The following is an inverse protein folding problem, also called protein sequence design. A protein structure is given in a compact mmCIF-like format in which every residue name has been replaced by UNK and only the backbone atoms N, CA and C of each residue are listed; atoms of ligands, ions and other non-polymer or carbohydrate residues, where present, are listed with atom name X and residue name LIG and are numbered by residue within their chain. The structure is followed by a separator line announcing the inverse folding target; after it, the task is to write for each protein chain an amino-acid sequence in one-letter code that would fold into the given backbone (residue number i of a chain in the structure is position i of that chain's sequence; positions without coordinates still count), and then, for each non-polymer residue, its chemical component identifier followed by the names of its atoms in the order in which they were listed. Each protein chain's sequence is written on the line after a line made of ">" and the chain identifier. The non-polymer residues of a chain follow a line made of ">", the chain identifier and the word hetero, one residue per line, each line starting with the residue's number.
data_IF_441851160957
#
_entry.id   IF_441851160957
#
_cell.length_a   1.000
_cell.length_b   1.000
_cell.length_c   1.000
_cell.angle_alpha   90.00
_cell.angle_beta   90.00
_cell.angle_gamma   90.00
#
_symmetry.space_group_name_H-M   'P 1'
#
loop_
_entity.id
_entity.type
_entity.pdbx_description
1 polymer ?
#
# COMPACT_ATOMS: atom_id res chain seq x y z
N UNK A 1 -9.10 11.48 23.33
CA UNK A 1 -9.60 11.57 22.29
C UNK A 1 -9.26 10.52 21.18
N UNK A 2 -9.96 9.83 20.05
CA UNK A 2 -9.38 8.96 19.24
C UNK A 2 -8.56 10.34 18.72
N UNK A 3 -7.55 9.98 17.33
CA UNK A 3 -7.24 11.05 16.93
C UNK A 3 -8.33 11.23 15.34
N UNK A 4 -8.43 12.60 14.68
CA UNK A 4 -8.97 12.72 13.70
C UNK A 4 -8.60 11.72 12.75
N UNK A 5 -9.29 11.01 12.19
CA UNK A 5 -9.41 10.59 10.84
C UNK A 5 -9.17 11.61 9.70
N UNK A 6 -8.13 11.98 8.98
CA UNK A 6 -7.78 13.23 7.60
C UNK A 6 -7.82 12.52 6.31
N UNK A 7 -7.63 11.10 6.59
CA UNK A 7 -7.68 10.36 4.78
C UNK A 7 -7.90 8.75 4.73
N UNK A 8 -8.66 8.70 4.26
CA UNK A 8 -9.77 7.44 3.74
C UNK A 8 -8.61 6.20 2.97
N UNK A 9 -8.16 5.29 3.46
CA UNK A 9 -7.88 4.06 3.66
C UNK A 9 -8.72 3.14 2.22
N UNK A 10 -9.42 3.25 2.29
CA UNK A 10 -10.52 2.94 1.10
C UNK A 10 -10.64 3.26 -0.11
N UNK A 11 -10.10 4.97 -0.41
CA UNK A 11 -10.55 5.53 -1.16
C UNK A 11 -8.76 5.79 -1.82
N UNK A 12 -8.18 4.76 -0.97
CA UNK A 12 -6.52 4.98 -0.80
C UNK A 12 -6.66 3.64 -2.18
N UNK A 13 -7.05 2.42 -1.64
CA UNK A 13 -7.34 1.41 -2.45
C UNK A 13 -7.74 1.08 -3.52
N UNK A 14 -9.42 1.88 -3.52
CA UNK A 14 -10.57 2.01 -5.08
C UNK A 14 -9.07 2.76 -5.87
N UNK A 15 -8.67 3.84 -5.79
CA UNK A 15 -7.58 4.33 -6.44
C UNK A 15 -6.18 3.53 -6.93
N UNK A 16 -6.04 2.57 -6.24
CA UNK A 16 -4.98 1.88 -6.77
C UNK A 16 -5.57 0.73 -7.42
N UNK A 17 -6.66 -0.10 -7.14
CA UNK A 17 -7.63 -0.58 -8.11
C UNK A 17 -7.95 -0.25 -9.32
N UNK A 18 -8.16 0.88 -9.25
CA UNK A 18 -8.46 1.83 -10.89
C UNK A 18 -7.53 1.48 -11.53
N UNK A 19 -6.24 1.95 -11.14
CA UNK A 19 -4.94 1.79 -12.11
C UNK A 19 -4.64 0.36 -12.44
N UNK A 20 -4.76 -0.51 -11.51
CA UNK A 20 -4.38 -1.95 -11.68
C UNK A 20 -4.78 -2.85 -13.18
N UNK A 21 -4.09 -3.86 -13.75
CA UNK A 21 -4.30 -4.21 -15.31
C UNK A 21 -4.83 -6.09 -14.85
N UNK A 22 -4.87 -6.49 -16.03
CA UNK A 22 -4.73 -8.16 -16.17
C UNK A 22 -3.82 -8.70 -15.74
N UNK A 23 -2.78 -8.35 -15.50
CA UNK A 23 -1.04 -8.66 -15.25
C UNK A 23 -0.78 -8.52 -13.98
N UNK A 24 -2.26 -7.67 -13.34
CA UNK A 24 -2.09 -7.65 -11.67
C UNK A 24 -2.95 -9.05 -11.27
N UNK A 25 -2.09 -9.49 -9.57
CA UNK A 25 -2.38 -9.99 -8.95
C UNK A 25 -3.05 -9.39 -7.38
N UNK A 26 -4.02 -9.19 -6.80
CA UNK A 26 -4.34 -8.32 -5.59
C UNK A 26 -4.18 -9.56 -5.02
N UNK A 27 -3.79 -9.59 -3.35
CA UNK A 27 -3.73 -10.59 -2.60
C UNK A 27 -3.46 -9.77 -1.12
N UNK A 28 -4.91 -10.14 -0.28
CA UNK A 28 -5.19 -9.84 0.49
C UNK A 28 -4.32 -10.73 1.79
N UNK A 29 -3.36 -10.30 2.45
CA UNK A 29 -2.41 -10.93 3.31
C UNK A 29 -3.18 -11.43 5.03
N UNK A 30 -3.76 -10.66 4.49
CA UNK A 30 -4.62 -10.70 6.29
C UNK A 30 -4.89 -9.17 6.60
N UNK A 31 -5.67 -8.80 7.95
CA UNK A 31 -6.29 -7.78 8.36
C UNK A 31 -5.71 -7.19 9.69
N UNK A 32 -5.83 -5.61 9.76
CA UNK A 32 -5.02 -4.99 10.52
C UNK A 32 -6.24 -4.51 11.44
N UNK A 33 -6.26 -4.72 12.49
CA UNK A 33 -7.73 -4.82 13.21
C UNK A 33 -7.70 -3.70 14.28
N UNK A 34 -8.48 -2.96 14.57
CA UNK A 34 -8.56 -2.01 15.37
C UNK A 34 -10.12 -1.87 15.98
N UNK A 35 -10.46 -1.99 17.31
CA UNK A 35 -11.54 -1.74 17.93
C UNK A 35 -12.70 -1.40 16.88
N UNK A 36 -12.55 -0.55 16.08
CA UNK A 36 -13.82 -0.42 15.39
C UNK A 36 -13.89 -0.90 13.62
N UNK A 37 -12.41 -0.71 12.98
CA UNK A 37 -11.94 -1.08 12.23
C UNK A 37 -10.91 -2.07 11.76
N UNK A 38 -11.28 -2.29 10.34
CA UNK A 38 -10.46 -3.64 9.99
C UNK A 38 -10.06 -3.02 8.62
N UNK A 39 -8.41 -3.07 8.72
CA UNK A 39 -8.17 -2.63 7.31
C UNK A 39 -7.58 -3.56 6.89
N UNK A 40 -7.72 -4.32 5.31
CA UNK A 40 -7.07 -5.36 4.35
C UNK A 40 -5.69 -4.99 4.10
N UNK A 41 -4.47 -5.32 4.73
CA UNK A 41 -3.41 -5.52 4.48
C UNK A 41 -2.88 -6.09 2.81
N UNK A 42 -2.87 -4.46 1.66
CA UNK A 42 -3.02 -5.64 0.57
C UNK A 42 -1.18 -5.94 -0.06
N UNK A 43 -1.72 -6.80 -1.07
CA UNK A 43 0.35 -6.95 -1.77
C UNK A 43 -0.66 -7.78 -3.08
N UNK A 44 0.16 -6.54 -3.97
CA UNK A 44 0.28 -6.36 -5.50
C UNK A 44 1.26 -6.97 -5.89
N UNK A 45 1.24 -7.97 -6.57
CA UNK A 45 2.14 -8.94 -7.93
C UNK A 45 1.48 -8.10 -9.30
N UNK A 46 2.41 -7.53 -9.66
CA UNK A 46 2.71 -7.09 -11.09
C UNK A 46 3.56 -8.27 -12.01
N UNK A 47 3.60 -8.73 -13.01
CA UNK A 47 4.32 -9.42 -13.64
C UNK A 47 4.00 -10.52 -13.69
N UNK A 48 5.18 -11.94 -15.06
CA UNK A 48 4.80 -12.41 -15.31
C UNK A 48 5.28 -14.20 -14.49
N UNK A 49 5.77 -13.51 -13.21
CA UNK A 49 6.46 -14.59 -12.47
C UNK A 49 8.00 -14.94 -13.21
N UNK A 50 8.39 -13.65 -13.51
CA UNK A 50 10.15 -13.50 -14.02
C UNK A 50 11.17 -13.82 -12.80
N UNK A 51 12.06 -14.03 -13.38
CA UNK A 51 13.09 -14.65 -12.49
C UNK A 51 14.01 -13.13 -11.43
N UNK A 52 13.67 -12.14 -11.86
CA UNK A 52 13.72 -10.95 -11.06
C UNK A 52 12.71 -10.24 -10.50
N UNK A 53 12.31 -9.88 -9.48
CA UNK A 53 11.92 -9.63 -8.29
C UNK A 53 12.13 -8.00 -7.55
N UNK A 54 11.30 -7.50 -7.69
CA UNK A 54 11.95 -5.87 -6.75
C UNK A 54 10.26 -5.82 -5.47
N UNK A 55 10.75 -5.43 -4.50
CA UNK A 55 9.67 -5.32 -3.45
C UNK A 55 9.54 -3.94 -3.17
N UNK A 56 8.54 -2.90 -3.40
CA UNK A 56 8.03 -1.29 -2.87
C UNK A 56 7.16 -1.41 -1.88
N UNK A 57 7.63 -0.76 -1.02
CA UNK A 57 6.85 -0.76 0.36
C UNK A 57 6.73 0.88 0.40
N UNK A 58 5.51 1.15 1.37
CA UNK A 58 5.20 2.71 1.47
C UNK A 58 4.55 2.80 2.95
N UNK A 59 4.24 3.78 3.41
CA UNK A 59 3.85 3.95 4.63
C UNK A 59 4.00 3.20 5.79
N UNK A 60 4.70 2.79 6.01
CA UNK A 60 5.00 2.20 7.38
C UNK A 60 5.25 3.52 8.56
N UNK A 61 5.20 4.66 8.58
CA UNK A 61 4.76 5.33 9.03
C UNK A 61 3.55 6.15 8.60
N UNK A 62 2.54 6.44 9.03
CA UNK A 62 1.43 6.72 8.80
C UNK A 62 1.06 8.15 7.89
N UNK A 63 1.95 9.37 8.73
CA UNK A 63 1.98 10.63 8.25
C UNK A 63 3.10 10.88 7.55
N UNK A 64 3.60 9.76 6.54
CA UNK A 64 4.60 10.29 5.67
C UNK A 64 4.01 9.78 4.61
N UNK A 65 2.61 10.31 3.56
CA UNK A 65 2.03 9.59 2.59
C UNK A 65 2.67 10.09 1.20
N UNK A 66 3.91 10.49 1.19
CA UNK A 66 4.06 10.92 0.20
C UNK A 66 4.84 9.47 -0.29
N UNK A 67 5.35 8.23 0.17
CA UNK A 67 5.57 7.58 -0.59
C UNK A 67 4.70 6.72 -0.84
N UNK A 68 2.99 6.91 -0.12
CA UNK A 68 2.24 5.98 -0.72
C UNK A 68 1.73 6.51 -2.00
N UNK A 69 1.61 8.03 -2.02
CA UNK A 69 1.35 8.58 -3.20
C UNK A 69 2.07 8.85 -4.47
N UNK A 70 3.32 8.25 -4.27
CA UNK A 70 4.30 8.09 -5.44
C UNK A 70 3.84 6.50 -5.79
N UNK A 71 3.61 5.46 -5.34
CA UNK A 71 2.90 4.22 -5.65
C UNK A 71 2.11 4.68 -6.31
N UNK A 72 0.78 5.30 -5.94
CA UNK A 72 -0.02 5.59 -7.07
C UNK A 72 -0.23 5.97 -8.24
N UNK A 73 0.49 7.12 -7.96
CA UNK A 73 1.54 7.58 -9.72
C UNK A 73 1.87 6.90 -10.57
N UNK A 74 3.06 5.98 -9.92
CA UNK A 74 4.12 4.74 -10.32
C UNK A 74 2.58 3.85 -11.24
N UNK A 75 2.00 3.34 -10.30
CA UNK A 75 0.59 2.59 -10.94
C UNK A 75 -0.16 3.22 -11.94
N UNK A 76 -1.06 4.68 -11.49
CA UNK A 76 -1.47 5.60 -13.03
C UNK A 76 -0.75 5.81 -14.01
N UNK A 77 0.68 5.88 -13.98
CA UNK A 77 1.37 6.37 -15.13
C UNK A 77 1.67 5.11 -15.98
N UNK A 78 1.18 4.06 -15.62
CA UNK A 78 1.67 2.40 -16.26
C UNK A 78 3.18 2.63 -16.83
N UNK A 79 4.28 3.27 -15.89
CA UNK A 79 5.61 3.13 -16.44
C UNK A 79 6.14 1.94 -16.09
N UNK A 80 5.81 1.29 -15.34
CA UNK A 80 6.26 -0.17 -14.55
C UNK A 80 5.77 -1.05 -16.46
N UNK A 81 5.14 -0.82 -17.12
CA UNK A 81 5.25 -1.63 -18.54
C UNK A 81 5.94 -2.08 -18.98
N UNK A 82 7.14 -1.01 -19.41
CA UNK A 82 8.48 -1.10 -19.67
C UNK A 82 9.18 -1.93 -19.15
N UNK A 83 9.02 -2.54 -17.50
CA UNK A 83 10.20 -3.67 -17.12
C UNK A 83 9.83 -4.97 -16.85
N UNK A 84 8.43 -5.06 -17.41
CA UNK A 84 7.71 -6.43 -17.23
C UNK A 84 7.89 -7.75 -18.01
N UNK A 85 9.13 -7.44 -18.87
CA UNK A 85 9.66 -8.81 -19.61
C UNK A 85 10.90 -9.06 -19.04
N UNK A 86 11.74 -8.26 -17.34
CA UNK A 86 12.24 -8.71 -17.00
C UNK A 86 12.35 -8.97 -15.63
N UNK A 87 11.36 -7.91 -14.85
CA UNK A 87 11.14 -7.84 -13.26
C UNK A 87 9.36 -7.83 -13.05
N UNK A 88 9.59 -8.40 -12.03
CA UNK A 88 7.82 -9.00 -11.39
C UNK A 88 8.03 -7.82 -10.37
N UNK A 89 7.45 -6.89 -10.08
CA UNK A 89 6.80 -5.81 -9.22
C UNK A 89 5.89 -6.52 -7.73
N UNK A 90 6.84 -6.69 -6.58
CA UNK A 90 5.89 -6.59 -5.35
C UNK A 90 5.51 -5.13 -4.89
N UNK A 91 4.15 -5.17 -4.83
CA UNK A 91 3.85 -3.63 -3.97
C UNK A 91 3.23 -3.68 -2.66
N UNK A 92 3.81 -3.26 -1.30
CA UNK A 92 2.76 -3.12 -0.44
C UNK A 92 2.40 -1.49 0.11
N UNK A 93 1.04 -0.96 -0.64
CA UNK A 93 1.23 0.07 -1.02
C UNK A 93 1.00 0.87 0.55
N UNK A 94 0.78 0.40 1.65
CA UNK A 94 0.32 1.05 2.76
C UNK A 94 0.35 0.28 3.98
N UNK A 95 1.77 -0.23 4.78
CA UNK A 95 1.96 -1.05 5.81
C UNK A 95 0.98 -0.73 7.18
N UNK A 96 0.95 0.73 7.13
CA UNK A 96 0.42 1.53 8.62
C UNK A 96 -1.07 2.13 7.89
N UNK A 97 -2.10 1.66 7.54
CA UNK A 97 -3.16 2.14 7.18
C UNK A 97 -3.90 2.92 8.49
N UNK A 98 -3.57 2.55 9.66
CA UNK A 98 -4.28 3.38 10.72
C UNK A 98 -3.54 4.89 11.03
N UNK A 99 -2.01 4.66 10.77
CA UNK A 99 -1.22 5.59 10.84
C UNK A 99 -1.43 6.68 9.59
N UNK A 100 -2.04 6.05 8.32
CA UNK A 100 -1.80 6.52 7.51
C UNK A 100 -3.60 7.62 7.82
N UNK A 101 -4.56 6.92 7.87
CA UNK A 101 -5.66 7.93 8.07
C UNK A 101 -5.87 8.61 9.22
N UNK A 102 -4.98 8.77 10.49
CA UNK A 102 -4.77 9.44 11.58
C UNK A 102 -3.62 10.29 11.21
N UNK A 103 -2.92 10.40 10.54
CA UNK A 103 -1.50 10.68 10.58
C UNK A 103 -0.62 11.25 11.80
N UNK A 104 -0.52 9.80 11.99
CA UNK A 104 0.16 9.15 13.06
C UNK A 104 1.25 8.80 12.12
N UNK A 105 2.84 8.34 12.94
CA UNK A 105 4.08 7.67 12.92
C UNK A 105 3.98 5.94 13.10
N UNK A 106 3.11 5.89 14.61
CA UNK A 106 3.12 4.83 14.94
C UNK A 106 1.38 4.54 14.51
N UNK A 107 1.71 3.16 14.55
CA UNK A 107 0.13 2.08 14.45
C UNK A 107 -0.74 2.36 15.28
N UNK A 108 -1.72 1.76 15.82
CA UNK A 108 -2.48 1.78 17.17
C UNK A 108 -2.44 1.51 17.93
N UNK A 109 -1.53 0.87 18.27
CA UNK A 109 -1.16 0.61 19.58
C UNK A 109 -0.18 1.09 20.08
N UNK A 110 0.27 2.51 19.30
CA UNK A 110 1.63 3.32 19.45
C UNK A 110 2.90 2.69 19.40
N UNK A 111 2.88 1.65 18.49
CA UNK A 111 4.29 1.14 17.89
C UNK A 111 4.57 1.61 16.62
N UNK A 112 5.82 2.61 17.11
CA UNK A 112 6.78 2.35 15.78
C UNK A 112 6.95 1.06 14.77
N UNK A 113 6.36 0.80 13.45
CA UNK A 113 6.68 -0.30 13.06
C UNK A 113 8.09 -0.20 12.40
N UNK A 114 8.82 0.70 12.56
CA UNK A 114 10.15 0.33 11.57
C UNK A 114 11.28 0.55 13.06
N UNK A 115 11.35 -0.27 13.96
CA UNK A 115 12.01 -0.80 15.30
C UNK A 115 11.48 -1.80 15.89
#
# INVERSE_FOLDING_TARGET
>A
MLPLKIRDYGQLLNRIYLALNDASKIYTLGYIQNYSTSYPFQKIHIGKNNSRRVLISAGIHGDEPSGIETICTFLESKIYKSYLNQWDFIILPCINPYGFEHNTRENQDKKDLNR
#
